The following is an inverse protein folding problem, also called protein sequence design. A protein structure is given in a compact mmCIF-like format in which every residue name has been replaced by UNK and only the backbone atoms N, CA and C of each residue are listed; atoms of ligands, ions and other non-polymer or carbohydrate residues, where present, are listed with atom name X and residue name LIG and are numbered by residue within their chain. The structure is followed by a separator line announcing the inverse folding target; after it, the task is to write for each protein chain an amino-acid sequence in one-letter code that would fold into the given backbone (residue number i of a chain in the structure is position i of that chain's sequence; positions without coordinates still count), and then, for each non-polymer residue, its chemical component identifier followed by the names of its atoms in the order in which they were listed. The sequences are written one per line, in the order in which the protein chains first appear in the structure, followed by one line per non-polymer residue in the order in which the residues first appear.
data_IF_404068001517
#
_entry.id   IF_404068001517
#
_cell.length_a   1.000
_cell.length_b   1.000
_cell.length_c   1.000
_cell.angle_alpha   90.00
_cell.angle_beta   90.00
_cell.angle_gamma   90.00
#
_symmetry.space_group_name_H-M   'P 1'
#
loop_
_entity.id
_entity.type
_entity.pdbx_description
1 polymer ?
#
# COMPACT_ATOMS: atom_id res chain seq x y z
N UNK A 1 -20.38 17.58 -28.46
CA UNK A 1 -19.18 17.00 -28.01
C UNK A 1 -18.64 17.47 -26.53
N UNK A 2 -18.81 18.60 -26.10
CA UNK A 2 -17.74 19.19 -24.82
C UNK A 2 -17.91 18.50 -23.71
N UNK A 3 -19.27 17.73 -23.08
CA UNK A 3 -20.06 17.43 -21.93
C UNK A 3 -18.88 15.99 -21.84
N UNK A 4 -18.66 14.94 -23.14
CA UNK A 4 -18.04 13.86 -22.97
C UNK A 4 -16.11 13.88 -22.76
N UNK A 5 -15.08 15.18 -22.96
CA UNK A 5 -14.11 15.40 -22.43
C UNK A 5 -14.50 15.48 -20.75
N UNK A 6 -15.33 16.48 -20.21
CA UNK A 6 -15.57 16.98 -19.12
C UNK A 6 -15.48 15.43 -18.30
N UNK A 7 -16.33 14.68 -18.48
CA UNK A 7 -17.50 13.54 -18.14
C UNK A 7 -15.92 12.42 -18.13
N UNK A 8 -15.22 11.92 -19.13
CA UNK A 8 -13.82 11.40 -18.91
C UNK A 8 -12.68 11.97 -18.07
N UNK A 9 -12.71 13.35 -18.43
CA UNK A 9 -11.59 13.82 -17.18
C UNK A 9 -11.65 13.24 -15.87
N UNK A 10 -13.09 13.44 -15.36
CA UNK A 10 -13.75 13.36 -14.22
C UNK A 10 -13.50 11.99 -13.57
N UNK A 11 -13.98 11.10 -14.94
CA UNK A 11 -13.88 9.74 -14.16
C UNK A 11 -12.43 9.30 -14.59
N UNK A 12 -11.32 9.65 -15.22
CA UNK A 12 -9.50 9.46 -15.08
C UNK A 12 -9.53 9.80 -13.45
N UNK A 13 -9.70 11.08 -13.12
CA UNK A 13 -9.61 11.79 -11.45
C UNK A 13 -10.73 10.48 -10.47
N UNK A 14 -11.38 10.03 -10.51
CA UNK A 14 -12.04 9.15 -9.91
C UNK A 14 -10.95 7.63 -9.63
N UNK A 15 -10.56 7.07 -10.85
CA UNK A 15 -10.22 6.11 -10.82
C UNK A 15 -8.16 6.41 -9.96
N UNK A 16 -8.23 7.51 -10.50
CA UNK A 16 -6.67 8.08 -9.83
C UNK A 16 -6.72 7.74 -8.21
N UNK A 17 -7.95 8.37 -8.05
CA UNK A 17 -8.60 8.19 -6.52
C UNK A 17 -8.67 7.25 -5.90
N UNK A 18 -9.38 6.28 -6.59
CA UNK A 18 -9.74 4.76 -5.63
C UNK A 18 -8.38 3.98 -5.88
N UNK A 19 -7.69 4.51 -7.06
CA UNK A 19 -5.84 3.75 -7.36
C UNK A 19 -5.26 4.01 -6.02
N UNK A 20 -5.11 5.73 -5.20
CA UNK A 20 -4.70 6.10 -4.33
C UNK A 20 -5.27 5.34 -3.12
N UNK A 21 -6.42 5.37 -2.75
CA UNK A 21 -7.09 4.48 -1.82
C UNK A 21 -6.62 3.63 -1.31
N UNK A 22 -6.55 2.45 -2.59
CA UNK A 22 -6.25 1.09 -2.65
C UNK A 22 -5.01 1.04 -2.36
N UNK A 23 -3.63 1.84 -2.26
CA UNK A 23 -2.34 1.94 -2.38
C UNK A 23 -1.81 1.88 -0.85
N UNK A 24 -3.02 2.91 -0.31
CA UNK A 24 -2.98 3.56 1.18
C UNK A 24 -3.26 2.62 1.88
N UNK A 25 -4.63 1.64 1.71
CA UNK A 25 -5.12 0.77 2.27
C UNK A 25 -3.85 -0.70 2.38
N UNK A 26 -3.06 -1.01 0.92
CA UNK A 26 -2.00 -1.79 0.97
C UNK A 26 -0.64 -1.75 1.76
N UNK A 27 -0.72 -0.61 2.10
CA UNK A 27 0.63 -0.17 3.12
C UNK A 27 0.37 -0.13 4.81
N UNK A 28 -1.10 0.16 4.64
CA UNK A 28 -1.71 0.06 6.18
C UNK A 28 -1.25 -1.34 6.78
N UNK A 29 -2.15 -2.28 5.92
CA UNK A 29 -1.68 -3.97 5.72
C UNK A 29 -0.16 -4.46 6.11
N UNK A 30 0.57 -4.14 5.09
CA UNK A 30 1.57 -4.08 4.90
C UNK A 30 2.20 -3.64 6.88
N UNK A 31 2.04 -2.55 7.03
CA UNK A 31 2.63 -2.36 8.41
C UNK A 31 1.64 -3.20 9.64
N UNK A 32 0.63 -3.66 9.16
CA UNK A 32 0.32 -4.35 10.57
C UNK A 32 0.67 -5.78 10.18
N UNK A 33 1.25 -6.44 9.09
CA UNK A 33 1.93 -8.08 9.17
C UNK A 33 3.50 -7.77 9.48
N UNK A 34 4.11 -6.44 9.59
CA UNK A 34 5.62 -6.48 10.18
C UNK A 34 5.37 -6.09 11.42
N UNK A 35 4.02 -6.02 12.45
CA UNK A 35 3.77 -5.35 13.51
C UNK A 35 3.45 -6.97 14.09
N UNK A 36 2.87 -7.76 13.76
CA UNK A 36 2.81 -9.29 13.53
C UNK A 36 3.71 -10.21 14.27
N UNK A 37 3.96 -9.97 12.96
CA UNK A 37 5.41 -10.45 12.69
C UNK A 37 6.97 -10.08 14.06
N UNK A 38 6.65 -9.08 14.36
CA UNK A 38 7.63 -8.43 15.43
C UNK A 38 7.36 -9.10 16.74
N UNK A 39 6.04 -8.83 17.30
CA UNK A 39 5.32 -9.56 18.07
C UNK A 39 5.39 -11.22 18.86
N UNK A 40 5.39 -12.31 17.21
CA UNK A 40 5.95 -12.98 16.87
C UNK A 40 7.41 -13.74 17.48
N UNK A 41 8.08 -12.91 16.74
CA UNK A 41 9.75 -13.03 16.60
C UNK A 41 10.08 -12.46 18.40
N UNK A 42 8.84 -11.86 19.15
CA UNK A 42 9.43 -11.01 20.54
C UNK A 42 8.65 -12.61 21.47
N UNK A 43 7.79 -12.91 20.59
CA UNK A 43 7.10 -14.21 21.92
C UNK A 43 8.17 -15.65 21.55
N UNK A 44 8.53 -15.67 20.36
CA UNK A 44 9.60 -16.94 20.22
C UNK A 44 10.96 -16.28 20.79
N UNK A 45 11.66 -15.16 20.82
CA UNK A 45 12.68 -15.01 22.32
C UNK A 45 12.48 -15.44 23.56
N UNK A 46 11.22 -14.72 24.04
CA UNK A 46 10.60 -15.04 25.39
C UNK A 46 10.67 -16.95 25.91
N UNK A 47 10.13 -17.71 24.89
CA UNK A 47 10.12 -18.94 24.84
C UNK A 47 11.71 -19.50 24.44
N UNK A 48 12.48 -19.20 23.99
CA UNK A 48 13.69 -19.40 23.87
C UNK A 48 14.80 -19.31 25.30
N UNK A 49 14.15 -18.27 25.90
CA UNK A 49 14.81 -17.87 27.25
C UNK A 49 13.89 -18.98 28.13
N UNK A 50 13.13 -18.98 28.22
CA UNK A 50 11.72 -19.98 29.08
C UNK A 50 12.36 -21.56 29.10
N UNK A 51 13.18 -21.69 27.83
CA UNK A 51 13.55 -23.12 27.39
C UNK A 51 14.61 -24.04 28.35
N UNK A 52 15.30 -22.46 29.16
CA UNK A 52 16.56 -23.01 29.40
C UNK A 52 16.05 -23.70 31.53
N UNK A 53 14.68 -23.19 31.50
CA UNK A 53 13.86 -23.69 32.74
C UNK A 53 13.65 -24.97 32.69
N UNK A 54 12.51 -24.81 31.59
CA UNK A 54 11.72 -25.93 31.33
C UNK A 54 11.72 -26.47 29.83
N UNK A 55 12.81 -27.24 29.50
CA UNK A 55 12.49 -27.36 28.24
C UNK A 55 11.54 -28.34 27.31
N UNK A 56 10.90 -29.26 28.09
CA UNK A 56 9.99 -30.51 27.15
C UNK A 56 9.01 -29.69 26.93
N UNK A 57 8.38 -28.61 27.67
CA UNK A 57 6.81 -28.29 27.53
C UNK A 57 7.11 -26.86 26.27
N UNK A 58 8.52 -26.17 25.68
CA UNK A 58 8.53 -24.97 25.46
C UNK A 58 8.79 -25.51 23.68
N UNK A 59 9.47 -26.56 23.85
CA UNK A 59 10.07 -27.31 22.31
C UNK A 59 8.60 -26.74 21.23
N UNK A 60 7.60 -27.61 21.73
CA UNK A 60 6.03 -27.45 21.10
C UNK A 60 5.70 -26.12 20.99
N UNK A 61 5.96 -25.48 21.61
CA UNK A 61 4.99 -23.53 21.96
C UNK A 61 6.43 -23.02 20.75
N UNK A 62 7.30 -23.18 20.84
CA UNK A 62 8.32 -22.92 20.06
C UNK A 62 7.95 -23.08 18.45
N UNK A 63 7.97 -24.20 18.01
CA UNK A 63 7.73 -25.25 16.68
C UNK A 63 6.37 -23.99 16.57
N UNK A 64 5.31 -23.98 17.36
CA UNK A 64 3.95 -23.74 16.76
C UNK A 64 4.12 -22.26 16.59
N UNK A 65 4.95 -21.24 17.33
CA UNK A 65 5.33 -19.84 16.85
C UNK A 65 6.46 -20.04 15.64
N UNK A 66 7.27 -20.64 15.55
CA UNK A 66 7.79 -20.62 14.35
C UNK A 66 7.19 -20.85 13.35
N UNK A 67 5.52 -21.83 12.81
CA UNK A 67 4.88 -22.11 12.10
C UNK A 67 4.28 -20.96 11.74
N UNK A 68 3.93 -19.81 12.71
CA UNK A 68 3.26 -18.44 12.52
C UNK A 68 3.84 -17.90 11.79
N UNK A 69 5.21 -17.58 12.16
CA UNK A 69 6.29 -16.67 11.89
C UNK A 69 6.26 -16.89 10.24
N UNK A 70 6.53 -18.40 10.16
CA UNK A 70 6.23 -18.77 8.48
C UNK A 70 5.45 -18.23 7.81
N UNK A 71 3.96 -18.60 8.51
CA UNK A 71 2.61 -18.54 7.45
C UNK A 71 2.50 -16.64 7.30
N UNK A 72 3.02 -15.69 8.61
CA UNK A 72 3.30 -14.42 8.45
C UNK A 72 4.13 -14.10 7.14
N UNK A 73 5.01 -14.26 7.09
CA UNK A 73 6.45 -14.12 6.26
C UNK A 73 6.14 -14.18 4.77
N UNK A 74 5.26 -15.84 4.92
CA UNK A 74 4.53 -15.75 3.49
C UNK A 74 3.58 -15.10 3.12
N UNK A 75 2.50 -14.60 3.35
CA UNK A 75 1.59 -13.33 3.75
C UNK A 75 2.08 -12.65 3.43
N UNK A 76 3.11 -11.80 3.97
CA UNK A 76 4.05 -10.30 3.79
C UNK A 76 4.70 -10.56 2.38
N UNK A 77 5.42 -11.67 2.14
CA UNK A 77 5.86 -12.00 1.12
C UNK A 77 4.48 -11.51 -0.51
N UNK A 78 3.45 -12.19 -0.45
CA UNK A 78 2.41 -12.16 -1.33
C UNK A 78 1.81 -10.54 -1.47
N UNK A 79 2.07 -9.92 -0.12
CA UNK A 79 0.95 -8.50 0.06
C UNK A 79 2.30 -7.88 -0.78
N UNK A 80 3.67 -7.91 -0.40
CA UNK A 80 4.29 -7.40 -1.04
C UNK A 80 4.58 -7.34 -2.83
N UNK A 81 4.21 -8.39 -3.52
CA UNK A 81 3.59 -8.26 -4.60
C UNK A 81 2.86 -7.84 -5.19
N UNK A 82 1.72 -7.36 -4.30
CA UNK A 82 0.37 -6.50 -4.98
C UNK A 82 0.06 -5.25 -4.49
N UNK A 83 1.17 -4.74 -3.61
CA UNK A 83 1.87 -3.55 -3.66
C UNK A 83 2.24 -3.14 -4.24
N UNK A 84 3.24 -3.98 -5.04
CA UNK A 84 3.99 -3.25 -5.95
C UNK A 84 3.16 -3.02 -7.31
N UNK A 85 2.01 -4.11 -7.26
CA UNK A 85 0.81 -4.18 -8.87
C UNK A 85 0.27 -3.05 -8.40
N UNK A 86 -0.15 -2.64 -6.96
CA UNK A 86 -1.25 -0.90 -6.56
C UNK A 86 -0.46 0.20 -7.57
N UNK A 87 1.00 0.11 -6.49
CA UNK A 87 1.88 1.24 -6.68
C UNK A 87 2.16 1.81 -8.89
N UNK A 88 2.44 0.13 -9.37
CA UNK A 88 2.14 0.80 -10.47
C UNK A 88 0.70 0.81 -11.68
N UNK A 89 -0.63 0.38 -10.80
CA UNK A 89 -1.96 0.92 -11.30
C UNK A 89 -1.79 2.37 -10.94
N UNK A 90 -1.22 2.79 -9.77
CA UNK A 90 -1.47 3.95 -9.26
C UNK A 90 -1.12 4.53 -10.42
N UNK A 91 0.50 4.73 -11.04
CA UNK A 91 1.21 5.27 -11.52
C UNK A 91 0.89 5.67 -12.88
N UNK A 92 0.36 4.67 -13.11
CA UNK A 92 -0.71 4.73 -14.67
C UNK A 92 -1.54 5.29 -14.33
N UNK A 93 -2.74 5.29 -13.64
CA UNK A 93 -3.91 6.14 -13.24
C UNK A 93 -3.48 7.28 -13.61
N UNK A 94 -2.35 7.64 -12.65
CA UNK A 94 -1.72 9.33 -12.56
C UNK A 94 -1.33 9.96 -13.93
N UNK A 95 -0.73 9.15 -14.65
CA UNK A 95 -0.19 9.37 -15.46
C UNK A 95 -0.93 9.82 -16.69
N UNK A 96 -2.36 9.08 -16.91
CA UNK A 96 -3.55 8.95 -17.63
C UNK A 96 -3.68 10.45 -17.29
N UNK A 97 -4.51 10.37 -16.44
CA UNK A 97 -4.75 11.37 -15.59
C UNK A 97 -4.33 12.98 -16.07
N UNK A 98 -3.18 13.25 -15.55
CA UNK A 98 -1.90 13.94 -15.88
C UNK A 98 -1.57 14.16 -17.56
N UNK A 99 -1.64 13.24 -18.30
CA UNK A 99 -1.40 13.40 -19.58
C UNK A 99 -3.11 14.32 -20.35
N UNK A 100 -4.39 13.61 -19.83
CA UNK A 100 -5.55 14.20 -20.51
C UNK A 100 -6.00 15.55 -19.97
N UNK A 101 -4.99 15.78 -18.29
CA UNK A 101 -5.51 17.34 -17.84
C UNK A 101 -4.44 18.34 -18.69
N UNK A 102 -3.67 17.99 -19.10
CA UNK A 102 -2.52 18.63 -19.86
C UNK A 102 -2.92 19.11 -21.31
N UNK A 103 -3.77 18.14 -21.82
CA UNK A 103 -4.05 18.06 -23.08
C UNK A 103 -5.09 19.50 -23.39
N UNK A 104 -6.14 18.74 -21.97
CA UNK A 104 -6.91 19.31 -22.47
C UNK A 104 -7.07 21.26 -21.84
N UNK A 105 -6.13 21.31 -20.99
CA UNK A 105 -5.46 22.96 -21.00
C UNK A 105 -4.60 23.10 -22.03
N UNK A 106 -4.10 22.75 -23.05
CA UNK A 106 -3.23 23.28 -23.69
C UNK A 106 -4.33 23.19 -25.29
N UNK A 107 -5.87 22.87 -25.03
CA UNK A 107 -6.28 22.78 -26.30
C UNK A 107 -8.21 23.64 -25.95
N UNK A 108 -7.09 24.35 -24.66
CA UNK A 108 -8.78 24.98 -23.89
C UNK A 108 -10.27 24.63 -23.60
N UNK A 109 -10.12 22.92 -23.35
CA UNK A 109 -11.36 22.32 -23.34
C UNK A 109 -11.80 22.68 -21.70
N UNK A 110 -12.75 22.57 -21.57
CA UNK A 110 -13.49 22.57 -19.93
C UNK A 110 -13.00 21.80 -19.37
N UNK A 111 -12.91 22.05 -17.88
CA UNK A 111 -12.65 21.30 -16.66
C UNK A 111 -13.40 21.31 -15.61
N UNK A 112 -13.38 19.94 -15.05
CA UNK A 112 -14.44 19.65 -14.36
C UNK A 112 -13.85 20.99 -12.96
N UNK A 113 -14.83 21.13 -12.57
CA UNK A 113 -14.97 21.44 -11.36
C UNK A 113 -14.01 21.15 -9.71
N UNK A 114 -13.80 20.26 -10.00
CA UNK A 114 -13.51 19.25 -9.02
C UNK A 114 -12.12 18.69 -9.20
N UNK A 115 -11.40 18.94 -9.92
CA UNK A 115 -9.79 18.93 -10.43
C UNK A 115 -9.10 19.20 -9.49
N UNK A 116 -9.30 20.09 -8.58
CA UNK A 116 -8.50 20.77 -7.23
C UNK A 116 -8.69 20.34 -5.99
N UNK A 117 -8.30 19.19 -5.44
CA UNK A 117 -8.31 18.84 -4.13
C UNK A 117 -6.90 17.68 -3.69
N UNK A 118 -5.86 17.50 -4.72
CA UNK A 118 -4.86 16.66 -4.56
C UNK A 118 -3.90 16.48 -5.14
N UNK A 119 -3.25 17.79 -5.47
CA UNK A 119 -2.40 17.86 -6.44
C UNK A 119 -1.10 18.41 -5.24
N UNK A 120 -1.36 18.67 -4.35
CA UNK A 120 0.01 19.08 -3.07
C UNK A 120 1.06 17.76 -3.53
N UNK A 121 1.72 17.95 -4.76
CA UNK A 121 3.10 17.69 -4.27
C UNK A 121 3.64 17.12 -2.71
N UNK A 122 4.05 15.56 -2.51
CA UNK A 122 5.09 15.08 -2.09
C UNK A 122 5.79 15.69 -2.06
N UNK A 123 6.47 16.92 -1.80
CA UNK A 123 7.98 17.40 -1.71
C UNK A 123 8.80 16.53 -1.01
N UNK A 124 9.22 15.95 -1.38
CA UNK A 124 10.79 14.94 -0.91
C UNK A 124 11.33 16.20 -0.48
N UNK A 125 11.46 17.00 0.91
CA UNK A 125 12.24 17.34 1.64
C UNK A 125 13.02 15.68 2.84
N UNK A 126 13.37 14.83 1.98
CA UNK A 126 14.59 14.51 2.75
C UNK A 126 16.12 15.23 2.88
N UNK A 127 15.50 15.74 4.46
CA UNK A 127 16.68 16.62 5.44
C UNK A 127 17.88 15.44 4.72
N UNK A 128 19.15 16.06 4.84
CA UNK A 128 20.78 16.30 4.77
C UNK A 128 21.05 16.82 5.67
#
# INVERSE_FOLDING_TARGET
MQYDSTNRLSHLAAIKRAKLAAAREADDHAAELRDRLARERQRRARLADEAAFRPADVEKQIAAVDEKIAAIAEEKARHEEDRERIGAELQAAGGAYGAALRYAKEQGLPLPHDIDAGSHQLTNEAAE
#
